data_IF_191445782713
#
_entry.id   IF_191445782713
#
_cell.length_a   1.000
_cell.length_b   1.000
_cell.length_c   1.000
_cell.angle_alpha   90.00
_cell.angle_beta   90.00
_cell.angle_gamma   90.00
#
_symmetry.space_group_name_H-M   'P 1'
#
loop_
_entity.id
_entity.type
_entity.pdbx_description
1 polymer ?
#
# COMPACT_ATOMS: atom_id res chain seq x y z
N UNK A 1 5.56 -21.49 13.17
CA UNK A 1 4.36 -21.29 12.73
C UNK A 1 3.60 -20.83 13.49
N UNK A 2 3.73 -19.34 13.84
CA UNK A 2 3.03 -18.83 15.05
C UNK A 2 1.88 -17.72 14.23
N UNK A 3 2.21 -17.42 13.16
CA UNK A 3 1.42 -15.74 12.33
C UNK A 3 0.26 -16.37 11.26
N UNK A 4 -0.37 -17.49 11.23
CA UNK A 4 -1.56 -17.88 10.27
C UNK A 4 -2.48 -16.80 10.52
N UNK A 5 -2.69 -16.29 11.55
CA UNK A 5 -3.88 -15.39 11.86
C UNK A 5 -3.35 -14.04 11.51
N UNK A 6 -1.98 -13.42 11.79
CA UNK A 6 -1.57 -12.36 10.61
C UNK A 6 -1.51 -12.79 9.67
N UNK A 7 -1.18 -13.25 8.69
CA UNK A 7 -1.07 -13.79 7.71
C UNK A 7 -2.55 -13.37 6.60
N UNK A 8 -3.52 -14.16 7.18
CA UNK A 8 -5.05 -13.85 6.96
C UNK A 8 -5.36 -12.08 6.52
N UNK A 9 -4.79 -11.87 8.06
CA UNK A 9 -5.44 -10.18 8.21
C UNK A 9 -4.46 -9.55 7.07
N UNK A 10 -3.41 -9.74 7.36
CA UNK A 10 -2.74 -8.96 5.70
C UNK A 10 -3.41 -9.02 4.34
N UNK A 11 -3.59 -10.70 4.43
CA UNK A 11 -4.33 -10.51 2.38
C UNK A 11 -6.06 -10.04 2.36
N UNK A 12 -6.51 -10.01 4.06
CA UNK A 12 -7.55 -9.65 3.95
C UNK A 12 -7.87 -7.88 3.91
N UNK A 13 -6.52 -7.30 4.11
CA UNK A 13 -6.56 -6.14 4.05
C UNK A 13 -6.02 -6.07 2.60
N UNK A 14 -4.99 -6.26 1.98
CA UNK A 14 -4.58 -6.42 0.82
C UNK A 14 -5.93 -5.95 -0.38
N UNK A 15 -6.76 -7.45 -0.22
CA UNK A 15 -7.62 -7.37 -1.19
C UNK A 15 -8.46 -6.93 -0.72
N UNK A 16 -8.65 -6.11 0.54
CA UNK A 16 -10.34 -4.89 0.70
C UNK A 16 -9.42 -3.84 -0.31
N UNK A 17 -8.08 -3.26 0.11
CA UNK A 17 -7.43 -2.19 -0.81
C UNK A 17 -7.46 -2.19 -2.11
N UNK A 18 -7.58 -3.47 -2.59
CA UNK A 18 -7.31 -3.56 -4.09
C UNK A 18 -8.76 -3.17 -4.53
N UNK A 19 -9.77 -3.81 -3.95
CA UNK A 19 -11.21 -3.71 -4.27
C UNK A 19 -11.53 -2.30 -4.37
N UNK A 20 -11.26 -1.67 -2.99
CA UNK A 20 -11.98 -0.78 -2.77
C UNK A 20 -11.03 0.83 -3.53
N UNK A 21 -10.18 0.12 -3.92
CA UNK A 21 -9.07 1.22 -4.92
C UNK A 21 -10.00 1.19 -6.59
N UNK A 22 -10.06 0.07 -6.49
CA UNK A 22 -10.77 -0.74 -7.79
C UNK A 22 -12.02 0.12 -8.20
N UNK A 23 -13.41 -0.10 -6.94
CA UNK A 23 -14.41 0.87 -6.94
C UNK A 23 -14.16 2.22 -7.35
N UNK A 24 -13.28 2.61 -6.43
CA UNK A 24 -12.74 4.16 -6.65
C UNK A 24 -12.21 4.50 -7.94
N UNK A 25 -11.77 3.73 -8.49
CA UNK A 25 -11.56 4.23 -10.04
C UNK A 25 -12.77 4.31 -11.08
N UNK A 26 -13.83 2.84 -10.53
CA UNK A 26 -15.07 3.26 -11.25
C UNK A 26 -15.85 4.11 -11.42
N UNK A 27 -15.59 4.75 -9.97
CA UNK A 27 -16.36 5.58 -9.19
C UNK A 27 -15.77 7.36 -10.19
N UNK A 28 -15.04 7.57 -10.23
CA UNK A 28 -13.96 9.00 -11.01
C UNK A 28 -14.65 8.46 -11.93
N UNK A 29 -14.45 7.48 -13.13
CA UNK A 29 -14.12 7.30 -14.56
C UNK A 29 -16.01 7.57 -14.87
N UNK A 30 -17.05 6.71 -14.15
CA UNK A 30 -18.53 7.16 -14.23
C UNK A 30 -18.96 8.26 -14.13
N UNK A 31 -18.09 8.72 -13.01
CA UNK A 31 -18.63 10.46 -12.74
C UNK A 31 -18.29 11.35 -14.71
N UNK A 32 -17.15 10.77 -15.04
CA UNK A 32 -16.75 11.67 -15.94
C UNK A 32 -17.45 11.62 -17.29
N UNK A 33 -18.00 10.20 -17.60
CA UNK A 33 -18.93 9.21 -18.46
C UNK A 33 -20.11 9.68 -18.72
N UNK A 34 -20.34 9.79 -17.60
CA UNK A 34 -21.94 9.48 -17.17
C UNK A 34 -23.02 8.21 -16.68
N UNK A 35 -22.14 6.78 -16.80
CA UNK A 35 -22.01 5.89 -17.19
C UNK A 35 -21.49 4.90 -16.54
N UNK A 36 -22.04 4.49 -15.18
CA UNK A 36 -21.33 3.67 -14.40
C UNK A 36 -21.58 1.95 -15.12
N UNK A 37 -20.27 1.69 -15.41
CA UNK A 37 -19.93 0.29 -16.05
C UNK A 37 -19.44 -0.65 -14.89
N UNK A 38 -20.72 -1.48 -14.98
CA UNK A 38 -20.37 -2.50 -14.16
C UNK A 38 -19.53 -3.66 -14.55
N UNK A 39 -19.41 -4.05 -15.62
CA UNK A 39 -18.48 -5.01 -16.26
C UNK A 39 -17.22 -4.88 -15.40
N UNK A 40 -16.62 -3.53 -15.73
CA UNK A 40 -15.51 -2.74 -15.29
C UNK A 40 -15.28 -3.66 -13.48
N UNK A 41 -16.34 -3.24 -12.76
CA UNK A 41 -16.31 -3.70 -11.21
C UNK A 41 -16.20 -4.86 -11.30
N UNK A 42 -16.96 -6.14 -12.15
CA UNK A 42 -17.06 -6.99 -11.65
C UNK A 42 -15.73 -7.39 -12.17
N UNK A 43 -15.05 -7.56 -13.70
CA UNK A 43 -13.70 -7.66 -13.79
C UNK A 43 -12.38 -6.89 -12.15
N UNK A 44 -12.99 -6.35 -11.71
CA UNK A 44 -11.61 -5.92 -10.68
C UNK A 44 -12.55 -7.02 -9.70
N UNK A 45 -13.17 -7.06 -9.38
CA UNK A 45 -13.41 -8.37 -8.55
C UNK A 45 -12.82 -9.64 -8.09
N UNK A 46 -13.55 -10.27 -9.73
CA UNK A 46 -12.62 -11.12 -10.38
C UNK A 46 -11.21 -11.67 -10.95
N UNK A 47 -11.19 -10.25 -11.17
CA UNK A 47 -9.10 -10.43 -11.61
C UNK A 47 -8.35 -10.60 -10.17
N UNK A 48 -9.43 -9.49 -9.00
CA UNK A 48 -8.42 -9.48 -7.99
C UNK A 48 -8.53 -11.07 -6.96
N UNK A 49 -9.55 -11.68 -6.72
CA UNK A 49 -10.07 -13.34 -6.58
C UNK A 49 -9.12 -14.20 -7.27
N UNK A 50 -9.01 -13.94 -8.45
CA UNK A 50 -8.85 -15.41 -9.35
C UNK A 50 -6.87 -14.59 -9.10
N UNK A 51 -6.31 -13.95 -8.99
CA UNK A 51 -4.85 -13.17 -8.75
C UNK A 51 -4.49 -14.15 -7.44
N UNK A 52 -5.60 -13.56 -6.71
CA UNK A 52 -4.86 -14.42 -5.26
C UNK A 52 -4.78 -15.96 -5.38
N UNK A 53 -6.00 -16.38 -5.80
CA UNK A 53 -6.25 -17.70 -6.31
C UNK A 53 -4.84 -18.63 -7.10
N UNK A 54 -4.27 -17.96 -7.76
CA UNK A 54 -3.26 -18.20 -8.51
C UNK A 54 -1.93 -18.32 -8.08
N UNK A 55 -1.93 -17.25 -6.96
CA UNK A 55 -0.64 -16.79 -5.73
C UNK A 55 -0.80 -18.05 -4.79
N UNK A 56 -2.10 -18.58 -3.85
CA UNK A 56 -1.85 -19.45 -3.40
C UNK A 56 -1.32 -20.54 -3.73
N UNK A 57 -1.44 -21.10 -5.28
CA UNK A 57 -1.15 -22.19 -5.87
C UNK A 57 0.14 -21.89 -6.09
N UNK A 58 0.95 -20.79 -6.65
CA UNK A 58 2.33 -21.02 -6.79
C UNK A 58 2.85 -21.12 -5.52
N UNK A 59 2.26 -20.55 -4.40
CA UNK A 59 3.20 -20.35 -2.68
C UNK A 59 3.17 -22.09 -2.61
N UNK A 60 2.28 -22.76 -2.49
CA UNK A 60 2.06 -24.32 -2.24
C UNK A 60 2.96 -25.04 -2.97
N UNK A 61 3.50 -24.66 -4.49
CA UNK A 61 3.97 -25.77 -5.62
C UNK A 61 6.00 -25.03 -4.70
N UNK A 62 6.03 -23.97 -4.58
CA UNK A 62 7.36 -23.24 -4.30
C UNK A 62 7.80 -24.09 -2.63
N UNK A 63 6.81 -23.70 -1.56
CA UNK A 63 6.81 -24.70 -0.64
C UNK A 63 7.00 -26.51 -0.76
N UNK A 64 6.43 -26.91 -1.47
CA UNK A 64 6.85 -28.48 -1.92
C UNK A 64 8.20 -28.18 -3.08
N UNK A 65 8.89 -27.14 -3.75
CA UNK A 65 10.35 -27.86 -3.89
C UNK A 65 11.44 -26.92 -3.23
N UNK A 66 11.04 -26.35 -2.92
CA UNK A 66 12.09 -25.26 -1.88
C UNK A 66 12.32 -25.65 -0.63
N UNK A 67 11.10 -26.28 0.01
CA UNK A 67 11.03 -26.52 1.81
C UNK A 67 10.91 -25.22 2.22
N UNK A 68 10.73 -24.95 3.58
CA UNK A 68 10.71 -24.46 4.61
C UNK A 68 11.67 -23.04 4.79
N UNK A 69 12.58 -22.46 3.80
CA UNK A 69 13.62 -21.17 3.75
C UNK A 69 12.62 -20.03 4.06
N UNK A 70 13.26 -19.65 5.37
CA UNK A 70 12.49 -18.28 5.72
C UNK A 70 13.14 -17.58 4.15
N UNK A 71 11.74 -16.58 3.55
CA UNK A 71 11.70 -15.85 2.87
C UNK A 71 12.72 -14.27 3.19
N UNK A 72 13.18 -13.95 4.25
CA UNK A 72 13.21 -12.99 4.78
C UNK A 72 14.11 -13.49 6.11
N UNK A 73 15.60 -13.27 5.87
CA UNK A 73 17.05 -13.12 7.39
C UNK A 73 16.44 -11.70 7.86
N UNK A 74 16.69 -12.40 9.68
CA UNK A 74 16.37 -11.02 10.49
C UNK A 74 16.98 -9.92 10.30
N UNK A 75 18.33 -9.65 9.45
CA UNK A 75 19.12 -8.44 9.44
C UNK A 75 17.86 -8.02 8.73
N UNK A 76 17.13 -8.45 7.36
CA UNK A 76 16.36 -7.54 6.86
C UNK A 76 14.96 -6.48 7.22
N UNK A 77 14.43 -7.73 8.18
CA UNK A 77 13.55 -7.59 9.33
C UNK A 77 13.85 -6.20 9.99
N UNK A 78 15.29 -6.06 10.83
CA UNK A 78 16.06 -5.12 11.65
C UNK A 78 15.82 -4.06 10.62
N UNK A 79 16.50 -4.06 9.77
CA UNK A 79 16.91 -3.03 8.25
C UNK A 79 15.97 -1.83 8.31
N UNK A 80 14.92 -3.07 7.88
CA UNK A 80 13.33 -2.39 7.19
C UNK A 80 12.46 -1.40 8.71
N UNK A 81 12.49 -2.11 9.90
CA UNK A 81 11.94 -1.62 11.11
C UNK A 81 12.84 -0.15 11.17
N UNK A 82 13.90 -0.31 11.19
CA UNK A 82 14.63 1.14 11.25
C UNK A 82 14.54 2.12 10.91
N UNK A 83 14.15 1.58 9.38
CA UNK A 83 13.95 2.50 8.28
C UNK A 83 12.84 2.97 8.35
N UNK A 84 11.53 2.10 8.89
CA UNK A 84 10.41 2.77 9.43
C UNK A 84 10.55 3.78 10.19
N UNK A 85 11.14 3.43 11.29
CA UNK A 85 11.49 4.31 12.50
C UNK A 85 11.32 5.58 11.89
N UNK A 86 12.85 5.54 11.03
CA UNK A 86 13.40 7.27 10.56
C UNK A 86 12.41 7.60 9.96
N UNK A 87 11.60 7.07 8.88
CA UNK A 87 11.09 7.77 8.44
C UNK A 87 9.83 8.05 8.74
N UNK A 88 9.27 7.44 9.67
CA UNK A 88 8.00 7.86 10.50
C UNK A 88 8.27 9.23 11.05
N UNK A 89 9.63 9.50 11.72
CA UNK A 89 9.96 10.86 12.68
C UNK A 89 10.27 12.05 11.65
N UNK A 90 10.46 11.61 10.45
CA UNK A 90 11.16 12.28 9.22
C UNK A 90 9.46 13.26 8.91
N UNK A 91 8.67 12.24 8.41
CA UNK A 91 7.29 12.97 7.53
C UNK A 91 6.66 13.45 8.62
N UNK A 92 6.59 12.81 10.26
CA UNK A 92 5.92 13.68 11.50
C UNK A 92 6.49 14.97 11.47
N UNK A 93 7.72 15.07 11.67
CA UNK A 93 8.27 16.11 12.08
C UNK A 93 7.83 16.98 10.81
N UNK A 94 8.41 16.87 9.92
CA UNK A 94 8.31 17.53 8.42
C UNK A 94 7.26 17.91 7.92
N UNK A 95 6.34 16.96 8.14
CA UNK A 95 4.98 17.69 7.55
C UNK A 95 4.79 18.54 8.77
N UNK A 96 4.63 18.08 9.63
CA UNK A 96 3.96 19.05 10.76
C UNK A 96 4.94 20.57 10.76
N UNK A 97 6.28 20.60 10.43
CA UNK A 97 7.07 21.71 9.98
C UNK A 97 6.34 22.47 9.03
N UNK A 98 5.92 21.91 7.71
CA UNK A 98 5.38 22.23 6.72
C UNK A 98 3.91 23.02 7.17
N UNK A 99 3.37 22.80 8.16
CA UNK A 99 1.80 23.06 8.06
C UNK A 99 2.34 24.29 8.77
N UNK A 100 3.07 24.33 10.40
CA UNK A 100 3.49 25.76 10.64
C UNK A 100 3.78 26.51 10.23
N UNK A 101 4.61 26.27 8.81
CA UNK A 101 5.21 27.53 8.26
C UNK A 101 4.00 27.89 7.48
N UNK A 102 3.35 27.21 6.53
CA UNK A 102 1.62 27.48 5.56
C UNK A 102 1.18 28.32 7.05
N UNK A 103 0.87 28.04 8.02
CA UNK A 103 -0.03 28.56 9.27
C UNK A 103 0.54 30.27 9.69
N UNK A 104 2.07 30.21 9.59
CA UNK A 104 2.67 31.24 9.29
C UNK A 104 2.24 32.31 8.21
N UNK A 105 2.30 31.79 7.47
CA UNK A 105 2.56 32.53 6.01
C UNK A 105 0.62 33.26 5.75
N UNK A 106 -0.06 32.48 6.57
CA UNK A 106 -1.72 32.87 6.71
C UNK A 106 -2.23 31.87 5.95
N UNK A 107 -1.71 30.91 5.62
CA UNK A 107 -2.57 29.70 4.72
C UNK A 107 -3.31 29.16 5.67
N UNK A 108 -4.86 28.94 5.63
CA UNK A 108 -5.49 28.05 6.58
C UNK A 108 -6.42 27.52 5.80
N UNK A 109 -6.37 27.29 4.83
CA UNK A 109 -7.40 26.57 3.69
C UNK A 109 -6.27 25.65 3.13
N UNK A 110 -6.50 24.27 3.09
CA UNK A 110 -5.30 23.63 1.86
C UNK A 110 -6.40 23.19 0.76
N UNK A 111 -6.33 22.94 -0.47
CA UNK A 111 -6.86 22.13 -1.44
C UNK A 111 -6.56 20.92 -1.07
N UNK A 112 -7.84 20.03 -0.97
CA UNK A 112 -7.51 18.32 -1.45
C UNK A 112 -7.04 18.26 -2.50
N UNK A 113 -6.82 18.28 -3.80
CA UNK A 113 -5.97 18.09 -4.24
C UNK A 113 -4.29 18.09 -4.11
N UNK A 114 -3.72 19.26 -3.50
CA UNK A 114 -2.50 19.52 -2.82
C UNK A 114 -1.87 18.79 -2.07
N UNK A 115 -3.13 18.77 -1.11
CA UNK A 115 -2.88 17.38 -0.12
C UNK A 115 -2.79 15.74 -0.74
N UNK A 116 -3.59 15.54 -1.82
CA UNK A 116 -3.24 14.00 -2.40
C UNK A 116 -2.24 13.85 -3.24
N UNK A 117 -1.69 14.78 -3.90
CA UNK A 117 -0.90 15.11 -4.53
C UNK A 117 0.62 14.69 -3.40
N UNK A 118 0.60 15.30 -2.22
CA UNK A 118 1.68 15.23 -1.22
C UNK A 118 1.79 14.08 -0.21
N UNK A 119 0.30 13.59 -0.54
CA UNK A 119 0.35 11.89 0.38
C UNK A 119 1.03 11.04 -0.22
N UNK A 120 0.54 10.96 -2.01
CA UNK A 120 1.07 9.74 -3.21
C UNK A 120 2.63 10.08 -3.46
N UNK A 121 2.99 11.19 -3.48
CA UNK A 121 4.98 11.50 -3.45
C UNK A 121 5.27 10.83 -2.02
N UNK A 122 4.40 11.05 -0.88
CA UNK A 122 4.95 10.32 0.37
C UNK A 122 5.17 9.06 0.16
N UNK A 123 3.51 8.22 0.22
CA UNK A 123 3.93 7.19 -0.06
C UNK A 123 4.76 6.29 -1.40
N UNK A 124 4.86 6.72 -2.35
CA UNK A 124 6.09 6.34 -3.36
C UNK A 124 7.15 6.50 -2.70
N UNK A 125 7.91 7.39 -1.69
CA UNK A 125 9.22 7.40 -1.91
C UNK A 125 9.49 6.98 -0.14
N UNK A 126 8.29 6.43 0.46
CA UNK A 126 7.90 5.10 1.71
C UNK A 126 8.36 4.01 0.40
N UNK A 127 7.24 3.65 0.02
CA UNK A 127 7.84 2.49 -0.70
C UNK A 127 8.92 1.98 -1.52
N UNK A 128 9.00 2.90 -2.30
CA UNK A 128 10.11 2.68 -3.08
C UNK A 128 11.91 2.35 -1.98
N UNK A 129 12.26 2.91 -0.94
CA UNK A 129 13.19 3.11 0.55
C UNK A 129 12.72 1.49 1.23
N UNK A 130 11.60 0.98 1.15
CA UNK A 130 11.44 -0.36 2.02
C UNK A 130 11.90 -0.91 0.98
N UNK A 131 11.18 -1.18 -0.45
CA UNK A 131 11.74 -2.04 -1.42
C UNK A 131 13.64 -2.22 -1.33
N UNK A 132 13.93 -0.90 -1.36
CA UNK A 132 15.74 -0.88 -1.26
C UNK A 132 16.16 -1.36 0.07
N UNK A 133 15.94 -1.06 1.23
CA UNK A 133 16.07 -1.38 2.46
C UNK A 133 15.93 -3.30 2.49
N UNK A 134 15.03 -3.75 1.92
CA UNK A 134 14.84 -5.34 1.84
C UNK A 134 15.90 -6.12 1.14
N UNK A 135 16.64 -5.54 0.62
CA UNK A 135 17.86 -6.18 -0.58
C UNK A 135 18.67 -5.71 -0.18
N UNK A 136 18.79 -5.08 1.30
CA UNK A 136 20.30 -4.49 2.18
C UNK A 136 20.36 -5.54 2.85
#
# INVERSE_FOLDING_TARGET
>A
MRNRKFQIIIWSVVIGCMIIGGFLGVYIVGKETGEYNYDIAIAIIVGTLLGFFVYLLIAKWNKKRNGNVPSVDERSVLLMKNYLMVVLYVVLFGSGAVLLILFSMGVHFIETGWLIVYMMGLYMLIGVGVIITKQL
#
